data_IF_107022506167
#
_entry.id   IF_107022506167
#
_cell.length_a   1.000
_cell.length_b   1.000
_cell.length_c   1.000
_cell.angle_alpha   90.00
_cell.angle_beta   90.00
_cell.angle_gamma   90.00
#
_symmetry.space_group_name_H-M   'P 1'
#
loop_
_entity.id
_entity.type
_entity.pdbx_description
1 polymer ?
#
# COMPACT_ATOMS: atom_id res chain seq x y z
N UNK A 1 19.98 62.85 12.00
CA UNK A 1 20.85 61.94 11.53
C UNK A 1 20.31 61.80 9.81
N UNK A 2 20.16 61.91 9.23
CA UNK A 2 19.47 61.14 7.64
C UNK A 2 21.16 59.81 7.16
N UNK A 3 20.34 58.38 7.27
CA UNK A 3 21.21 57.58 7.28
C UNK A 3 21.34 57.76 5.34
N UNK A 4 22.69 57.75 4.89
CA UNK A 4 23.16 57.90 3.72
C UNK A 4 22.49 56.26 3.07
N UNK A 5 21.47 56.54 2.02
CA UNK A 5 21.14 55.70 0.99
C UNK A 5 22.48 55.24 0.03
N UNK A 6 23.12 54.06 0.42
CA UNK A 6 24.09 53.62 -0.62
C UNK A 6 23.40 52.73 -1.74
N UNK A 7 23.42 53.84 -3.08
CA UNK A 7 22.72 53.69 -4.36
C UNK A 7 23.73 52.24 -4.84
N UNK A 8 24.08 51.16 -5.47
CA UNK A 8 24.43 50.88 -6.00
C UNK A 8 23.82 50.52 -7.54
N UNK A 9 24.77 51.57 -8.28
CA UNK A 9 24.22 51.62 -9.28
C UNK A 9 25.44 50.27 -9.87
N UNK A 10 24.87 49.20 -10.58
CA UNK A 10 24.62 48.66 -11.67
C UNK A 10 24.91 49.00 -12.69
N UNK A 11 26.45 49.19 -13.73
CA UNK A 11 26.73 49.21 -14.80
C UNK A 11 26.23 47.71 -15.57
N UNK A 12 25.21 48.15 -16.85
CA UNK A 12 25.05 47.53 -18.16
C UNK A 12 25.95 45.63 -17.72
N UNK A 13 27.10 45.93 -17.74
CA UNK A 13 28.02 44.74 -17.57
C UNK A 13 27.79 44.31 -16.37
N UNK A 14 27.98 44.56 -15.09
CA UNK A 14 27.30 44.44 -13.56
C UNK A 14 26.09 43.67 -13.19
N UNK A 15 25.29 44.21 -14.16
CA UNK A 15 23.97 43.53 -14.48
C UNK A 15 23.28 41.83 -14.86
N UNK A 16 24.86 41.82 -15.82
CA UNK A 16 24.64 40.20 -16.68
C UNK A 16 25.56 39.81 -15.75
N UNK A 17 26.63 39.84 -14.89
CA UNK A 17 26.86 38.91 -13.71
C UNK A 17 26.50 38.52 -12.86
N UNK A 18 25.55 39.59 -12.38
CA UNK A 18 25.29 38.96 -11.11
C UNK A 18 23.80 38.18 -11.55
N UNK A 19 22.78 38.52 -12.47
CA UNK A 19 22.18 37.48 -13.26
C UNK A 19 22.38 36.20 -13.68
N UNK A 20 23.53 36.57 -14.08
CA UNK A 20 24.31 34.89 -14.51
C UNK A 20 24.43 33.83 -13.14
N UNK A 21 24.79 34.96 -12.19
CA UNK A 21 25.46 34.10 -10.11
C UNK A 21 24.37 33.48 -10.11
N UNK A 22 22.82 34.44 -10.20
CA UNK A 22 21.58 34.18 -9.46
C UNK A 22 21.00 33.06 -10.02
N UNK A 23 21.20 32.69 -11.65
CA UNK A 23 20.41 31.93 -12.61
C UNK A 23 21.23 30.54 -12.32
N UNK A 24 22.48 30.86 -12.39
CA UNK A 24 23.78 29.09 -11.83
C UNK A 24 23.10 28.94 -10.40
N UNK A 25 23.10 29.82 -9.44
CA UNK A 25 22.51 29.47 -7.81
C UNK A 25 21.52 28.60 -7.69
N UNK A 26 20.18 29.46 -8.58
CA UNK A 26 18.82 28.99 -8.48
C UNK A 26 18.52 27.04 -9.02
N UNK A 27 19.44 27.32 -10.23
CA UNK A 27 19.44 25.99 -11.33
C UNK A 27 20.38 24.78 -10.36
N UNK A 28 21.32 24.77 -9.57
CA UNK A 28 22.23 23.95 -8.68
C UNK A 28 20.92 23.20 -7.57
N UNK A 29 20.43 24.66 -7.13
CA UNK A 29 19.50 24.34 -5.64
C UNK A 29 18.15 23.37 -6.48
N UNK A 30 17.03 23.55 -7.62
CA UNK A 30 16.56 22.79 -8.03
C UNK A 30 16.94 21.22 -8.36
N UNK A 31 18.49 21.10 -9.00
CA UNK A 31 19.12 20.12 -9.47
C UNK A 31 19.06 19.05 -7.87
N UNK A 32 19.83 19.60 -7.10
CA UNK A 32 19.93 18.74 -5.72
C UNK A 32 18.74 18.63 -5.29
N UNK A 33 17.52 19.62 -5.34
CA UNK A 33 15.87 19.31 -4.82
C UNK A 33 15.73 18.12 -5.63
N UNK A 34 15.87 18.50 -7.07
CA UNK A 34 14.82 16.93 -7.88
C UNK A 34 15.85 15.50 -7.71
N UNK A 35 17.38 15.58 -7.39
CA UNK A 35 17.75 14.08 -7.05
C UNK A 35 17.95 14.08 -5.74
N UNK A 36 17.69 14.59 -4.80
CA UNK A 36 17.54 13.97 -3.21
C UNK A 36 15.80 14.13 -2.59
N UNK A 37 15.10 14.80 -3.39
CA UNK A 37 13.68 15.24 -2.74
C UNK A 37 12.41 15.15 -3.39
N UNK A 38 12.68 13.68 -4.17
CA UNK A 38 11.72 13.10 -4.35
C UNK A 38 10.91 12.42 -3.60
N UNK A 39 10.00 12.14 -3.66
CA UNK A 39 8.36 11.34 -2.74
C UNK A 39 9.77 10.09 -2.61
N UNK A 40 10.07 9.71 -0.96
CA UNK A 40 10.03 8.23 -1.18
C UNK A 40 9.46 7.20 -0.81
N UNK A 41 8.76 6.22 -1.57
CA UNK A 41 7.42 5.24 -1.31
C UNK A 41 8.36 4.59 0.03
N UNK A 42 7.61 5.87 1.21
CA UNK A 42 7.62 4.47 2.47
C UNK A 42 6.67 3.33 2.66
N UNK A 43 7.87 2.27 2.53
CA UNK A 43 7.16 0.78 2.40
C UNK A 43 6.79 0.75 4.18
N UNK A 44 5.97 1.22 4.55
CA UNK A 44 5.26 1.04 5.90
C UNK A 44 5.12 -0.25 6.77
N UNK A 45 6.28 -0.49 6.77
CA UNK A 45 6.60 -2.23 7.31
C UNK A 45 5.77 -2.26 9.20
N UNK A 46 4.99 -1.34 9.09
CA UNK A 46 3.49 -1.48 9.96
C UNK A 46 3.37 -2.84 9.11
N UNK A 47 3.42 -3.91 9.87
CA UNK A 47 2.57 -5.09 9.61
C UNK A 47 0.93 -4.55 10.48
N UNK A 48 0.26 -4.18 9.68
CA UNK A 48 -1.52 -3.86 9.57
C UNK A 48 -1.82 -5.44 10.48
N UNK A 49 -1.52 -5.77 11.51
CA UNK A 49 -2.04 -7.42 12.08
C UNK A 49 -3.51 -7.15 11.74
N UNK A 50 -3.94 -7.01 10.88
CA UNK A 50 -5.48 -7.03 9.95
C UNK A 50 -5.76 -8.33 10.63
N UNK A 51 -6.03 -9.12 11.78
CA UNK A 51 -6.52 -10.14 12.11
C UNK A 51 -7.07 -11.13 11.06
N UNK A 52 -6.46 -12.08 10.03
CA UNK A 52 -6.98 -12.18 8.72
C UNK A 52 -8.04 -13.76 9.63
N UNK A 53 -9.01 -14.38 9.45
CA UNK A 53 -10.07 -15.26 9.84
C UNK A 53 -9.50 -16.64 8.82
N UNK A 54 -9.65 -17.67 9.24
CA UNK A 54 -8.94 -19.20 8.14
C UNK A 54 -10.32 -20.02 8.60
N UNK A 55 -10.28 -20.49 7.91
CA UNK A 55 -11.31 -21.63 7.79
C UNK A 55 -10.40 -23.16 7.30
N UNK A 56 -10.25 -24.17 8.15
CA UNK A 56 -10.11 -25.45 7.75
C UNK A 56 -10.53 -26.48 6.98
N UNK A 57 -10.31 -26.79 5.89
CA UNK A 57 -11.31 -27.67 4.63
C UNK A 57 -11.28 -28.97 5.25
N UNK A 58 -12.38 -29.57 5.30
CA UNK A 58 -12.60 -30.59 5.98
C UNK A 58 -12.31 -31.73 4.93
N UNK A 59 -12.40 -32.75 5.07
CA UNK A 59 -12.15 -34.27 4.04
C UNK A 59 -13.83 -33.89 3.23
N UNK A 60 -13.64 -33.70 2.16
CA UNK A 60 -14.78 -33.91 1.44
C UNK A 60 -15.62 -32.66 0.94
N UNK A 61 -15.03 -31.14 1.75
CA UNK A 61 -15.56 -30.01 1.37
C UNK A 61 -15.50 -29.69 0.09
N UNK A 62 -15.57 -28.63 -0.47
CA UNK A 62 -15.36 -27.50 -1.47
C UNK A 62 -15.51 -26.20 -1.36
N UNK A 63 -14.41 -25.09 -2.06
CA UNK A 63 -14.94 -23.87 -1.73
C UNK A 63 -16.53 -23.23 -1.90
N UNK A 64 -17.24 -24.52 -2.50
CA UNK A 64 -18.41 -23.41 -3.27
C UNK A 64 -19.28 -23.77 -1.92
N UNK A 65 -19.30 -25.17 -1.28
CA UNK A 65 -19.97 -25.15 -0.04
C UNK A 65 -19.32 -24.31 1.20
N UNK A 66 -18.27 -24.26 1.49
CA UNK A 66 -17.42 -23.36 2.13
C UNK A 66 -18.34 -22.02 2.09
N UNK A 67 -18.18 -21.09 0.87
CA UNK A 67 -18.92 -20.24 0.49
C UNK A 67 -20.33 -20.00 0.52
N UNK A 68 -20.99 -20.87 0.66
CA UNK A 68 -22.50 -21.23 0.74
C UNK A 68 -23.04 -21.35 2.36
N UNK A 69 -21.75 -21.44 3.24
CA UNK A 69 -22.02 -21.61 4.92
C UNK A 69 -21.17 -20.31 5.32
N UNK A 70 -20.69 -19.84 4.64
CA UNK A 70 -20.25 -18.58 5.43
C UNK A 70 -21.54 -17.48 5.11
N UNK A 71 -21.76 -17.46 4.13
CA UNK A 71 -22.89 -16.19 3.60
C UNK A 71 -23.71 -16.71 2.41
N UNK A 72 -24.89 -16.85 3.04
CA UNK A 72 -26.00 -17.56 1.73
C UNK A 72 -26.70 -16.76 1.17
N UNK A 73 -26.48 -15.31 1.59
CA UNK A 73 -27.14 -14.02 1.00
C UNK A 73 -26.37 -13.71 -0.24
N UNK A 74 -25.09 -14.38 -0.54
CA UNK A 74 -24.12 -13.76 -1.65
C UNK A 74 -24.29 -15.04 -2.39
N UNK A 75 -24.13 -14.59 -4.29
CA UNK A 75 -23.55 -15.55 -4.94
C UNK A 75 -22.20 -16.18 -4.62
N UNK A 76 -21.95 -17.58 -4.34
CA UNK A 76 -20.76 -18.45 -4.18
C UNK A 76 -20.05 -18.52 -4.85
N UNK A 77 -20.54 -18.20 -6.38
CA UNK A 77 -19.36 -17.98 -7.32
C UNK A 77 -18.76 -16.48 -7.19
N UNK A 78 -19.00 -15.53 -6.51
CA UNK A 78 -18.22 -14.36 -6.30
C UNK A 78 -17.79 -14.21 -5.17
N UNK A 79 -18.10 -15.07 -3.78
CA UNK A 79 -17.53 -15.35 -2.82
C UNK A 79 -16.01 -16.37 -3.34
N UNK A 80 -16.29 -17.25 -4.09
CA UNK A 80 -15.47 -18.51 -4.45
C UNK A 80 -13.96 -17.83 -5.48
N UNK A 81 -14.50 -17.10 -6.02
CA UNK A 81 -13.93 -15.96 -6.83
C UNK A 81 -13.02 -15.19 -5.77
N UNK A 82 -13.61 -14.83 -5.12
CA UNK A 82 -12.47 -13.35 -4.21
C UNK A 82 -11.84 -14.82 -3.28
N UNK A 83 -12.05 -15.56 -2.61
CA UNK A 83 -11.17 -16.45 -1.71
C UNK A 83 -9.96 -16.97 -2.91
N UNK A 84 -10.48 -17.70 -3.95
CA UNK A 84 -9.29 -17.79 -4.57
C UNK A 84 -7.95 -16.75 -4.93
N UNK A 85 -8.74 -15.54 -5.30
CA UNK A 85 -7.98 -14.51 -5.20
C UNK A 85 -6.86 -14.31 -3.96
N UNK A 86 -7.30 -14.02 -2.88
CA UNK A 86 -7.19 -14.09 -1.48
C UNK A 86 -5.75 -14.91 -1.38
N UNK A 87 -6.44 -16.25 -1.55
CA UNK A 87 -5.53 -17.53 -1.35
C UNK A 87 -4.34 -17.58 -2.41
N UNK A 88 -4.09 -16.90 -3.48
CA UNK A 88 -3.49 -16.97 -4.67
C UNK A 88 -3.59 -18.64 -5.42
N UNK A 89 -4.50 -19.59 -4.96
CA UNK A 89 -5.31 -20.46 -5.72
C UNK A 89 -5.17 -20.55 -7.18
N UNK A 90 -4.79 -21.31 -7.99
CA UNK A 90 -4.89 -22.03 -9.23
C UNK A 90 -6.33 -22.47 -9.44
N UNK A 91 -7.06 -22.12 -8.70
CA UNK A 91 -8.11 -22.87 -9.05
C UNK A 91 -9.02 -23.11 -7.85
N UNK A 92 -10.58 -24.03 -7.95
CA UNK A 92 -11.78 -23.84 -7.30
C UNK A 92 -11.05 -25.01 -6.13
N UNK A 93 -9.93 -25.61 -6.50
CA UNK A 93 -9.74 -26.86 -5.68
C UNK A 93 -8.98 -26.53 -4.53
N UNK A 94 -8.65 -27.24 -3.67
CA UNK A 94 -8.72 -27.26 -1.99
C UNK A 94 -8.43 -28.97 -1.59
N UNK A 95 -7.72 -28.66 -0.41
CA UNK A 95 -6.86 -30.31 0.27
C UNK A 95 -7.72 -30.43 1.68
N UNK A 96 -7.70 -31.07 1.87
CA UNK A 96 -8.52 -31.47 3.34
C UNK A 96 -7.57 -31.01 4.23
N UNK A 97 -7.40 -30.32 5.57
CA UNK A 97 -6.75 -29.83 6.11
C UNK A 97 -5.84 -28.17 6.18
N UNK A 98 -6.69 -27.96 4.92
CA UNK A 98 -5.41 -26.65 4.09
C UNK A 98 -6.09 -25.46 4.70
N UNK A 99 -5.34 -24.45 5.37
CA UNK A 99 -6.12 -23.23 5.81
C UNK A 99 -6.40 -22.83 5.17
N UNK A 100 -7.82 -21.63 4.69
CA UNK A 100 -8.24 -20.83 3.73
C UNK A 100 -8.75 -19.78 4.71
N UNK A 101 -7.47 -18.75 4.33
CA UNK A 101 -7.80 -17.40 4.39
C UNK A 101 -9.04 -16.83 3.77
N UNK A 102 -10.16 -16.01 4.63
CA UNK A 102 -11.52 -15.59 4.26
C UNK A 102 -11.09 -14.14 4.40
N UNK A 103 -12.13 -13.38 3.16
CA UNK A 103 -12.30 -11.55 3.43
C UNK A 103 -12.83 -11.46 4.77
N UNK A 104 -12.24 -10.13 5.18
CA UNK A 104 -12.18 -9.83 6.69
C UNK A 104 -13.64 -9.50 7.34
N UNK A 105 -14.46 -9.44 6.43
CA UNK A 105 -16.01 -8.77 6.69
C UNK A 105 -16.93 -9.94 7.21
N UNK A 106 -15.92 -10.97 6.94
CA UNK A 106 -16.29 -12.56 7.50
C UNK A 106 -15.42 -13.30 8.28
N UNK A 107 -14.77 -12.43 9.09
CA UNK A 107 -13.95 -12.64 10.47
C UNK A 107 -14.16 -13.26 11.31
N UNK A 108 -15.97 -12.92 11.29
CA UNK A 108 -16.79 -13.24 12.43
C UNK A 108 -17.42 -14.30 12.12
N UNK A 109 -17.59 -15.13 11.14
CA UNK A 109 -17.93 -15.98 10.87
C UNK A 109 -18.21 -17.16 11.25
N UNK A 110 -19.25 -18.02 11.32
CA UNK A 110 -19.04 -19.59 12.15
C UNK A 110 -17.87 -20.63 11.47
N UNK A 111 -17.07 -20.97 12.45
CA UNK A 111 -16.19 -21.87 12.06
C UNK A 111 -14.87 -21.26 11.49
N UNK A 112 -14.75 -19.47 11.35
CA UNK A 112 -13.40 -19.01 11.05
C UNK A 112 -12.72 -19.13 11.93
N UNK A 113 -11.14 -19.16 12.04
CA UNK A 113 -10.18 -18.78 13.48
C UNK A 113 -8.98 -17.88 13.37
N UNK A 114 -8.69 -17.26 13.86
CA UNK A 114 -7.71 -16.63 13.86
C UNK A 114 -6.16 -17.02 13.57
N UNK A 115 -4.87 -16.47 12.97
CA UNK A 115 -3.79 -16.63 12.40
C UNK A 115 -3.24 -17.49 13.93
N UNK A 116 -2.73 -16.95 14.85
CA UNK A 116 -2.75 -16.80 16.43
C UNK A 116 -3.35 -18.90 16.59
N UNK A 117 -4.70 -18.83 16.52
CA UNK A 117 -5.45 -20.23 17.09
C UNK A 117 -5.07 -21.66 16.24
N UNK A 118 -4.29 -21.12 15.10
CA UNK A 118 -3.94 -22.03 13.94
C UNK A 118 -2.53 -22.39 14.10
N UNK A 119 -1.90 -21.16 14.54
CA UNK A 119 -0.10 -21.17 14.75
C UNK A 119 0.68 -20.98 13.61
N UNK A 120 0.12 -20.14 13.13
CA UNK A 120 0.38 -19.60 11.44
C UNK A 120 1.17 -17.92 11.44
#
# INVERSE_FOLDING_TARGET
MNGARTRLRLTRRGRVVFGSLIAVFVTAVFAVTAMFGGAQAVASDEAVTTDFGYVVVQPGDSLWQLAGNIDPSVDPRDLVAEIVRLNSLGGSGVQAGQPIAVPLRYADAPGVMSAAELGL
#
